data_IF_786230126271
#
_entry.id   IF_786230126271
#
_cell.length_a   1.000
_cell.length_b   1.000
_cell.length_c   1.000
_cell.angle_alpha   90.00
_cell.angle_beta   90.00
_cell.angle_gamma   90.00
#
_symmetry.space_group_name_H-M   'P 1'
#
loop_
_entity.id
_entity.type
_entity.pdbx_description
1 polymer ?
#
# COMPACT_ATOMS: atom_id res chain seq x y z
N UNK A 1 33.34 -69.43 -43.49
CA UNK A 1 32.06 -68.79 -42.52
C UNK A 1 31.51 -68.19 -43.62
N UNK A 2 30.07 -69.03 -44.34
CA UNK A 2 29.44 -68.45 -45.39
C UNK A 2 28.17 -67.78 -44.61
N UNK A 3 28.65 -66.35 -44.62
CA UNK A 3 27.12 -65.54 -44.23
C UNK A 3 25.63 -65.73 -44.77
N UNK A 4 24.76 -66.49 -44.90
CA UNK A 4 23.53 -66.49 -45.31
C UNK A 4 22.54 -65.17 -44.94
N UNK A 5 22.93 -64.13 -45.24
CA UNK A 5 21.97 -63.00 -44.92
C UNK A 5 21.01 -63.40 -45.76
N UNK A 6 19.83 -64.01 -46.03
CA UNK A 6 18.60 -63.93 -46.89
C UNK A 6 17.86 -62.38 -47.07
N UNK A 7 18.09 -61.87 -48.31
CA UNK A 7 17.35 -60.43 -48.21
C UNK A 7 15.59 -60.51 -48.81
N UNK A 8 16.04 -61.53 -49.04
CA UNK A 8 14.41 -61.85 -49.69
C UNK A 8 13.14 -61.91 -48.90
N UNK A 9 13.82 -62.10 -47.39
CA UNK A 9 12.51 -61.66 -46.31
C UNK A 9 11.97 -59.92 -46.05
N UNK A 10 13.22 -59.24 -46.57
CA UNK A 10 12.80 -57.49 -46.34
C UNK A 10 11.72 -57.72 -47.79
N UNK A 11 10.47 -56.67 -46.85
CA UNK A 11 9.58 -56.28 -47.61
C UNK A 11 10.01 -54.94 -47.91
N UNK A 12 9.59 -55.04 -49.67
CA UNK A 12 10.10 -53.70 -50.34
C UNK A 12 9.27 -51.97 -49.66
N UNK A 13 8.23 -52.44 -48.79
CA UNK A 13 8.03 -51.07 -48.48
C UNK A 13 8.67 -49.98 -47.44
N UNK A 14 8.84 -49.15 -47.63
CA UNK A 14 9.80 -48.44 -46.43
C UNK A 14 9.31 -48.22 -44.82
N UNK A 15 10.13 -48.89 -44.03
CA UNK A 15 9.80 -48.99 -42.71
C UNK A 15 10.11 -47.53 -41.90
N UNK A 16 10.73 -46.68 -42.60
CA UNK A 16 10.55 -44.96 -41.96
C UNK A 16 9.36 -44.37 -43.06
N UNK A 17 8.17 -44.78 -42.90
CA UNK A 17 6.88 -43.98 -43.38
C UNK A 17 6.56 -43.40 -41.96
N UNK A 18 6.13 -41.94 -42.05
CA UNK A 18 5.46 -41.20 -41.43
C UNK A 18 4.10 -41.53 -41.29
N UNK A 19 3.26 -41.30 -40.49
CA UNK A 19 2.00 -40.66 -40.63
C UNK A 19 1.66 -39.51 -41.34
N UNK A 20 0.46 -39.37 -41.92
CA UNK A 20 -0.08 -38.71 -42.42
C UNK A 20 -0.48 -37.32 -41.81
N UNK A 21 -0.06 -36.29 -41.97
CA UNK A 21 -0.29 -35.53 -41.14
C UNK A 21 0.73 -35.15 -40.12
N UNK A 22 1.64 -35.94 -39.65
CA UNK A 22 2.63 -36.06 -38.29
C UNK A 22 3.35 -34.46 -38.63
N UNK A 23 3.97 -34.10 -39.15
CA UNK A 23 5.04 -32.90 -39.72
C UNK A 23 4.10 -31.31 -38.95
N UNK A 24 2.91 -31.48 -39.96
CA UNK A 24 2.19 -30.69 -39.93
C UNK A 24 1.47 -30.55 -38.82
N UNK A 25 0.89 -31.42 -37.70
CA UNK A 25 0.21 -31.20 -36.15
C UNK A 25 1.65 -31.02 -35.64
N UNK A 26 2.88 -31.67 -35.59
CA UNK A 26 3.91 -31.08 -34.90
C UNK A 26 4.21 -29.73 -34.96
N UNK A 27 4.47 -28.87 -36.23
CA UNK A 27 4.56 -27.73 -36.10
C UNK A 27 3.40 -26.69 -35.84
N UNK A 28 2.12 -27.40 -35.52
CA UNK A 28 0.93 -26.90 -35.12
C UNK A 28 1.14 -26.76 -33.62
N UNK A 29 1.55 -27.66 -32.92
CA UNK A 29 1.78 -28.17 -31.45
C UNK A 29 2.99 -27.27 -31.07
N UNK A 30 3.97 -26.74 -32.06
CA UNK A 30 5.39 -26.01 -32.06
C UNK A 30 4.53 -24.55 -31.65
N UNK A 31 4.27 -24.49 -32.60
CA UNK A 31 3.76 -22.59 -32.54
C UNK A 31 3.07 -22.00 -31.07
N UNK A 32 2.22 -23.14 -30.67
CA UNK A 32 1.49 -22.90 -29.48
C UNK A 32 2.15 -23.05 -28.52
N UNK A 33 3.65 -23.70 -28.22
CA UNK A 33 4.69 -22.99 -27.34
C UNK A 33 5.48 -22.40 -27.55
N UNK A 34 6.02 -22.33 -28.69
CA UNK A 34 6.58 -20.86 -29.08
C UNK A 34 6.19 -19.38 -29.42
N UNK A 35 4.78 -19.54 -29.25
CA UNK A 35 4.15 -17.85 -29.26
C UNK A 35 4.06 -17.45 -28.07
N UNK A 36 4.87 -16.19 -27.60
CA UNK A 36 5.03 -15.46 -26.47
C UNK A 36 3.43 -15.27 -26.01
N UNK A 37 2.61 -16.03 -24.77
CA UNK A 37 1.65 -15.89 -24.27
C UNK A 37 1.80 -13.98 -23.64
N UNK A 38 0.60 -13.27 -25.01
CA UNK A 38 0.87 -12.16 -24.42
C UNK A 38 0.35 -12.23 -22.87
N UNK A 39 1.25 -11.49 -21.92
CA UNK A 39 0.68 -11.48 -20.63
C UNK A 39 -0.01 -9.70 -20.59
N UNK A 40 -1.53 -9.70 -19.87
CA UNK A 40 -1.73 -8.63 -20.20
C UNK A 40 -1.20 -7.38 -18.85
N UNK A 41 -1.13 -5.64 -19.35
CA UNK A 41 -0.41 -5.02 -17.96
C UNK A 41 -0.78 -5.28 -16.71
N UNK A 42 -2.21 -5.41 -16.58
CA UNK A 42 -2.71 -6.09 -15.63
C UNK A 42 -2.12 -6.97 -14.55
N UNK A 43 -1.89 -8.18 -15.18
CA UNK A 43 -0.98 -8.91 -14.33
C UNK A 43 0.04 -9.04 -13.99
N UNK A 44 1.28 -8.09 -14.63
CA UNK A 44 2.36 -7.58 -14.64
C UNK A 44 1.97 -6.81 -13.36
N UNK A 45 1.11 -5.61 -13.10
CA UNK A 45 1.12 -4.81 -11.81
C UNK A 45 0.37 -5.87 -11.07
N UNK A 46 0.30 -6.52 -10.77
CA UNK A 46 -0.39 -7.67 -9.82
C UNK A 46 0.17 -7.42 -8.23
N UNK A 47 1.68 -7.90 -8.74
CA UNK A 47 2.81 -8.23 -7.70
C UNK A 47 2.80 -6.73 -7.28
N UNK A 48 2.84 -5.65 -7.47
CA UNK A 48 2.85 -4.40 -7.15
C UNK A 48 2.10 -3.73 -6.04
N UNK A 49 0.84 -4.53 -5.88
CA UNK A 49 -0.32 -3.91 -4.75
C UNK A 49 -0.16 -4.21 -3.59
N UNK A 50 0.85 -4.75 -3.19
CA UNK A 50 1.33 -4.95 -1.98
C UNK A 50 2.46 -4.18 -1.66
N UNK A 51 3.54 -3.66 -2.46
CA UNK A 51 4.28 -2.43 -2.06
C UNK A 51 3.90 -1.16 -2.48
N UNK A 52 2.72 -0.91 -3.04
CA UNK A 52 1.84 0.25 -3.12
C UNK A 52 1.41 0.36 -1.69
N UNK A 53 0.34 -0.43 -1.47
CA UNK A 53 -0.06 -0.58 0.45
C UNK A 53 1.31 0.03 1.59
N UNK A 54 2.31 -0.93 1.17
CA UNK A 54 3.38 -0.73 1.99
C UNK A 54 3.78 0.84 1.87
N UNK A 55 4.03 1.50 1.05
CA UNK A 55 4.12 3.41 0.87
C UNK A 55 3.17 4.02 1.43
N UNK A 56 1.73 3.38 1.13
CA UNK A 56 0.11 4.70 2.04
C UNK A 56 0.65 3.98 3.69
N UNK A 57 1.22 2.84 3.69
CA UNK A 57 1.36 2.91 5.50
C UNK A 57 2.28 3.68 6.04
N UNK A 58 3.39 3.96 5.38
CA UNK A 58 4.58 4.90 5.77
C UNK A 58 4.26 6.18 5.68
N UNK A 59 3.39 6.66 4.76
CA UNK A 59 3.02 7.87 4.05
C UNK A 59 1.75 7.91 5.47
N UNK A 60 0.77 7.23 5.95
CA UNK A 60 0.07 7.86 7.08
C UNK A 60 0.32 7.74 8.18
N UNK A 61 1.54 6.63 8.72
CA UNK A 61 2.63 6.98 9.54
C UNK A 61 2.94 7.93 10.15
N UNK A 62 3.68 8.72 8.78
CA UNK A 62 4.49 10.13 8.60
C UNK A 62 3.56 11.23 8.77
N UNK A 63 2.20 11.00 8.35
CA UNK A 63 1.39 12.38 8.53
C UNK A 63 0.94 12.37 9.13
N UNK A 64 0.76 11.05 10.32
CA UNK A 64 0.27 11.18 11.63
C UNK A 64 1.28 11.84 12.91
N UNK A 65 2.41 10.90 12.94
CA UNK A 65 3.47 11.80 13.11
C UNK A 65 3.47 13.48 13.85
N UNK A 66 3.28 13.56 12.14
CA UNK A 66 3.29 15.33 11.91
C UNK A 66 2.68 15.63 12.56
N UNK A 67 1.21 15.34 12.62
CA UNK A 67 0.61 16.03 12.82
C UNK A 67 0.07 15.86 14.35
N UNK A 68 0.60 14.86 14.54
CA UNK A 68 0.70 14.75 16.45
C UNK A 68 1.49 15.61 17.35
N UNK A 69 2.88 15.97 16.35
CA UNK A 69 3.86 17.21 17.06
C UNK A 69 3.05 18.48 16.72
N UNK A 70 2.40 18.50 15.54
CA UNK A 70 1.84 19.89 15.62
C UNK A 70 0.39 20.24 16.56
N UNK A 71 -0.51 19.45 17.23
CA UNK A 71 -1.16 19.19 18.29
C UNK A 71 -0.62 19.55 19.31
N UNK A 72 0.37 18.80 19.64
CA UNK A 72 1.40 18.62 21.16
C UNK A 72 1.28 20.39 21.24
N UNK A 73 2.03 21.03 20.18
CA UNK A 73 2.78 22.57 20.23
C UNK A 73 1.44 23.21 20.09
N UNK A 74 0.24 23.60 19.73
CA UNK A 74 -1.02 23.78 19.90
C UNK A 74 -1.26 23.76 21.44
N UNK A 75 -1.59 22.36 22.07
CA UNK A 75 -1.58 22.78 23.51
C UNK A 75 -1.18 23.17 24.47
N UNK A 76 0.36 22.95 24.25
CA UNK A 76 1.24 23.68 25.03
C UNK A 76 0.93 25.13 25.30
N UNK A 77 0.56 26.03 23.51
CA UNK A 77 0.62 27.13 23.73
C UNK A 77 -0.92 27.50 24.55
N UNK A 78 -2.26 26.73 24.44
CA UNK A 78 -2.99 26.91 24.88
C UNK A 78 -3.28 26.88 26.43
N UNK A 79 -2.13 25.72 27.22
CA UNK A 79 -1.88 25.26 28.33
C UNK A 79 -1.33 26.79 28.73
N UNK A 80 -0.42 27.26 28.47
CA UNK A 80 0.71 28.49 28.90
C UNK A 80 -0.41 29.42 28.86
N UNK A 81 -1.05 29.65 28.10
CA UNK A 81 -2.48 30.58 28.15
C UNK A 81 -3.35 30.82 29.46
N UNK A 82 -3.72 29.25 29.40
CA UNK A 82 -4.81 29.03 30.42
C UNK A 82 -4.32 29.16 31.45
N UNK A 83 -2.81 29.22 32.06
CA UNK A 83 -2.00 29.14 33.24
C UNK A 83 -1.65 30.84 33.39
N UNK A 84 -1.63 31.82 32.31
CA UNK A 84 -1.25 33.19 32.25
C UNK A 84 -2.69 33.43 32.79
N UNK A 85 -4.11 33.62 32.21
CA UNK A 85 -5.29 33.65 32.41
C UNK A 85 -5.65 33.25 34.30
N UNK A 86 -5.07 32.12 34.75
CA UNK A 86 -5.74 31.57 35.92
C UNK A 86 -4.07 32.76 36.96
N UNK A 87 -3.48 32.84 36.47
CA UNK A 87 -2.24 33.68 37.51
C UNK A 87 -3.03 35.22 37.65
N UNK A 88 -3.85 35.79 36.49
CA UNK A 88 -4.12 36.94 36.52
C UNK A 88 -5.45 36.93 37.31
N UNK A 89 -5.99 36.06 36.99
CA UNK A 89 -7.50 35.89 37.79
C UNK A 89 -7.56 35.82 39.31
N UNK A 90 -6.63 35.31 39.81
CA UNK A 90 -6.10 34.89 40.91
C UNK A 90 -5.34 36.27 42.13
N UNK A 91 -4.58 36.85 40.86
CA UNK A 91 -4.25 38.67 41.41
C UNK A 91 -5.46 39.54 41.57
N UNK A 92 -6.40 39.46 40.44
CA UNK A 92 -7.77 40.16 40.67
C UNK A 92 -8.50 39.95 41.79
N UNK A 93 -8.84 38.52 42.41
CA UNK A 93 -9.34 38.18 43.84
C UNK A 93 -9.08 38.65 44.43
N UNK A 94 -7.32 38.53 44.57
CA UNK A 94 -6.83 38.91 46.03
C UNK A 94 -6.78 40.52 46.14
N UNK A 95 -7.11 41.44 45.08
CA UNK A 95 -6.75 42.75 45.30
C UNK A 95 -8.52 43.46 45.03
N UNK A 96 -9.86 42.83 44.74
CA UNK A 96 -10.78 42.98 45.12
C UNK A 96 -11.26 42.35 46.79
N UNK A 97 -11.31 43.39 47.89
CA UNK A 97 -11.99 42.90 48.71
C UNK A 97 -13.33 42.88 48.73
N UNK A 98 -14.04 42.45 49.42
CA UNK A 98 -15.32 42.19 49.66
C UNK A 98 -16.21 43.22 49.45
N UNK A 99 -15.31 44.46 50.98
CA UNK A 99 -15.73 45.66 50.94
C UNK A 99 -15.83 46.33 50.20
N UNK A 100 -15.09 46.30 49.01
CA UNK A 100 -15.65 47.59 47.56
C UNK A 100 -16.65 46.66 47.36
N UNK A 101 -16.64 45.09 46.64
CA UNK A 101 -17.56 44.82 45.99
C UNK A 101 -19.35 45.31 46.82
N UNK A 102 -19.31 45.61 47.93
CA UNK A 102 -20.47 45.77 48.63
C UNK A 102 -20.77 47.04 48.48
N UNK A 103 -19.73 47.64 48.25
CA UNK A 103 -20.10 49.50 48.47
C UNK A 103 -20.19 49.69 47.19
N UNK A 104 -19.90 49.22 45.52
CA UNK A 104 -20.17 48.97 44.25
C UNK A 104 -21.61 49.18 43.99
N UNK A 105 -21.58 47.86 44.71
CA UNK A 105 -23.35 47.40 45.04
C UNK A 105 -24.39 48.48 44.59
N UNK A 106 -24.19 49.06 46.11
CA UNK A 106 -24.93 50.10 47.37
C UNK A 106 -24.68 51.16 45.85
N UNK A 107 -23.93 51.87 45.72
CA UNK A 107 -23.85 53.15 44.66
C UNK A 107 -24.54 52.88 43.49
N UNK A 108 -24.51 51.68 42.57
CA UNK A 108 -25.84 51.27 41.74
C UNK A 108 -26.83 51.39 41.59
N UNK A 109 -27.81 51.51 43.36
CA UNK A 109 -28.92 51.07 43.65
C UNK A 109 -29.79 52.41 44.23
N UNK A 110 -28.74 53.87 43.92
CA UNK A 110 -29.50 55.13 43.81
C UNK A 110 -30.26 55.34 42.80
#
# INVERSE_FOLDING_TARGET
MEHNFNFDRCSTENPFSVPEGYFEDFCRRMEVLTTPKKISLLQRIRPYWYAAAMVVLILSIGVFFFQSRKIEEQNKQKMAEIEYNNAINKILVDETNEDMIVDYILAGTD
#
